data_IF_889429951273
#
_entry.id   IF_889429951273
#
_cell.length_a   1.000
_cell.length_b   1.000
_cell.length_c   1.000
_cell.angle_alpha   90.00
_cell.angle_beta   90.00
_cell.angle_gamma   90.00
#
_symmetry.space_group_name_H-M   'P 1'
#
loop_
_entity.id
_entity.type
_entity.pdbx_description
1 polymer ?
#
# COMPACT_ATOMS: atom_id res chain seq x y z
N UNK A 1 9.53 0.32 -7.23
CA UNK A 1 9.86 -0.93 -6.97
C UNK A 1 8.34 -1.51 -6.24
N UNK A 2 8.15 -2.97 -6.19
CA UNK A 2 7.02 -3.32 -5.08
C UNK A 2 7.67 -3.60 -3.89
N UNK A 3 6.23 -3.61 -2.83
CA UNK A 3 6.18 -4.47 -1.62
C UNK A 3 5.14 -5.04 -1.22
N UNK A 4 5.64 -5.67 -0.15
CA UNK A 4 4.48 -7.05 0.27
C UNK A 4 4.55 -6.01 2.09
N UNK A 5 3.24 -5.83 2.00
CA UNK A 5 2.88 -4.77 3.58
C UNK A 5 1.85 -5.68 4.33
N UNK A 6 2.02 -6.26 5.44
CA UNK A 6 1.12 -6.54 6.44
C UNK A 6 0.68 -5.82 7.20
N UNK A 7 -0.17 -5.68 7.91
CA UNK A 7 -0.85 -4.93 8.87
C UNK A 7 -1.41 -6.10 10.10
N UNK A 8 -0.72 -6.28 11.28
CA UNK A 8 -1.50 -7.48 12.29
C UNK A 8 -1.78 -6.57 13.45
N UNK A 9 -2.88 -7.42 13.70
CA UNK A 9 -3.58 -6.36 15.20
C UNK A 9 -4.77 -7.70 15.63
N UNK A 10 -5.00 -8.08 17.29
CA UNK A 10 -5.47 -8.53 17.61
C UNK A 10 -5.73 -10.22 17.27
N UNK A 11 -4.42 -10.76 16.47
CA UNK A 11 -5.09 -12.01 15.39
C UNK A 11 -5.96 -11.91 14.60
N UNK A 12 -5.47 -11.06 14.06
CA UNK A 12 -5.89 -10.34 12.12
C UNK A 12 -5.00 -10.09 11.85
N UNK A 13 -4.86 -10.44 10.39
CA UNK A 13 -3.80 -10.00 9.77
C UNK A 13 -4.43 -9.27 8.06
N UNK A 14 -3.97 -8.55 7.95
CA UNK A 14 -4.08 -7.63 6.19
C UNK A 14 -3.23 -8.16 5.22
N UNK A 15 -2.65 -8.60 3.98
CA UNK A 15 -1.65 -8.31 3.61
C UNK A 15 -2.20 -8.19 2.05
N UNK A 16 -1.24 -6.92 1.78
CA UNK A 16 -1.31 -6.18 0.64
C UNK A 16 -0.07 -5.92 -0.28
N UNK A 17 -0.74 -5.28 -1.53
CA UNK A 17 0.57 -5.28 -2.12
C UNK A 17 1.22 -3.68 -2.31
N UNK A 18 2.21 -2.84 -2.47
CA UNK A 18 2.39 -1.70 -2.34
C UNK A 18 3.37 -1.50 -3.23
N UNK A 19 2.78 -0.76 -4.86
CA UNK A 19 3.05 -0.18 -5.80
C UNK A 19 2.63 1.08 -6.56
N UNK A 20 3.30 1.60 -7.06
CA UNK A 20 2.91 2.54 -8.44
C UNK A 20 1.79 2.49 -9.07
N UNK A 21 0.41 3.24 -8.95
CA UNK A 21 -0.70 3.39 -9.72
C UNK A 21 -0.31 4.11 -11.06
N UNK A 22 -0.57 3.71 -11.89
CA UNK A 22 -0.85 4.14 -13.58
C UNK A 22 -1.89 5.66 -13.22
N UNK A 23 -1.23 6.58 -14.05
CA UNK A 23 -2.03 7.72 -13.77
C UNK A 23 -3.22 7.68 -14.99
N UNK A 24 -2.21 7.16 -15.91
CA UNK A 24 -3.63 7.21 -17.18
C UNK A 24 -4.49 6.18 -17.20
N UNK A 25 -4.04 4.86 -16.42
CA UNK A 25 -5.09 4.20 -15.94
C UNK A 25 -6.38 4.64 -15.15
N UNK A 26 -6.22 5.25 -14.26
CA UNK A 26 -7.10 6.03 -13.19
C UNK A 26 -7.79 7.26 -14.11
N UNK A 27 -7.17 7.75 -14.79
CA UNK A 27 -7.93 8.61 -16.09
C UNK A 27 -9.33 8.32 -17.24
N UNK A 28 -8.49 6.76 -17.52
CA UNK A 28 -9.21 5.46 -18.10
C UNK A 28 -10.55 4.84 -17.31
N UNK A 29 -10.45 5.24 -15.97
CA UNK A 29 -11.83 4.87 -15.43
C UNK A 29 -10.89 3.26 -15.05
N UNK A 30 -9.84 2.66 -15.72
CA UNK A 30 -9.54 1.02 -14.78
C UNK A 30 -9.41 1.30 -13.12
N UNK A 31 -8.99 2.34 -12.72
CA UNK A 31 -8.52 2.31 -11.49
C UNK A 31 -9.34 2.93 -10.87
N UNK A 32 -10.65 2.66 -10.39
CA UNK A 32 -11.83 3.63 -9.56
C UNK A 32 -11.46 4.20 -8.38
N UNK A 33 -12.02 5.34 -8.50
CA UNK A 33 -12.64 6.13 -7.19
C UNK A 33 -13.52 5.79 -6.71
N UNK A 34 -13.62 5.42 -5.25
CA UNK A 34 -13.96 4.86 -4.17
C UNK A 34 -14.91 6.48 -3.24
N UNK A 35 -14.12 7.73 -3.41
CA UNK A 35 -14.99 8.55 -2.97
C UNK A 35 -13.95 9.84 -3.58
N UNK A 36 -14.64 11.04 -3.35
CA UNK A 36 -14.31 12.29 -3.71
C UNK A 36 -13.55 12.59 -2.72
N UNK A 37 -12.58 13.23 -3.26
CA UNK A 37 -11.30 14.59 -2.28
C UNK A 37 -11.66 15.63 -2.51
N UNK A 38 -11.44 16.04 -1.42
CA UNK A 38 -11.95 17.49 -0.72
C UNK A 38 -10.96 18.48 -1.45
N UNK A 39 -10.39 19.43 -2.22
CA UNK A 39 -9.75 20.34 -2.67
C UNK A 39 -8.58 21.11 -1.85
N UNK A 40 -8.94 21.45 -0.74
CA UNK A 40 -8.38 21.33 1.01
C UNK A 40 -7.10 20.62 0.98
N UNK A 41 -7.76 19.41 1.06
CA UNK A 41 -6.89 18.59 1.87
C UNK A 41 -5.80 17.63 0.41
N UNK A 42 -6.74 17.62 -0.64
CA UNK A 42 -5.72 17.14 -1.89
C UNK A 42 -4.43 18.28 -1.76
N UNK A 43 -4.73 19.86 -1.60
CA UNK A 43 -3.53 20.88 -1.89
C UNK A 43 -2.45 20.45 -0.69
N UNK A 44 -3.54 20.37 0.63
CA UNK A 44 -1.99 19.55 1.63
C UNK A 44 -1.22 18.63 1.20
N UNK A 45 -1.61 17.44 0.88
CA UNK A 45 -0.94 16.32 0.32
C UNK A 45 -0.29 16.89 -0.87
N UNK A 46 -0.66 17.89 -1.30
CA UNK A 46 0.22 18.22 -2.70
C UNK A 46 1.46 19.00 -1.63
N UNK A 47 1.38 19.62 -1.21
CA UNK A 47 2.46 20.45 -0.27
C UNK A 47 3.16 19.15 0.37
N UNK A 48 2.31 18.36 1.34
CA UNK A 48 3.35 17.85 1.99
C UNK A 48 4.99 16.80 0.74
N UNK A 49 3.64 16.82 0.07
CA UNK A 49 4.86 15.19 -0.79
C UNK A 49 5.74 16.12 -1.43
N UNK A 50 5.75 17.69 -1.93
CA UNK A 50 6.84 18.84 -2.10
C UNK A 50 7.63 18.86 -1.40
N UNK A 51 7.68 19.18 -0.04
CA UNK A 51 8.18 19.27 1.11
C UNK A 51 9.15 18.16 1.48
N UNK A 52 8.44 17.04 1.51
CA UNK A 52 9.07 16.07 2.04
C UNK A 52 10.23 15.47 1.11
N UNK A 53 9.54 15.65 -0.27
CA UNK A 53 9.89 14.64 -1.40
C UNK A 53 9.84 13.23 -1.69
N UNK A 54 8.55 13.24 -1.00
CA UNK A 54 8.18 11.56 -1.18
C UNK A 54 6.75 11.18 -0.73
N UNK A 55 6.08 10.31 -1.10
CA UNK A 55 5.20 9.85 -1.24
C UNK A 55 5.16 9.45 0.29
N UNK A 56 4.13 10.22 1.46
CA UNK A 56 4.15 9.32 2.87
C UNK A 56 2.94 8.39 3.19
N UNK A 57 2.37 8.53 2.64
CA UNK A 57 0.54 8.54 2.73
C UNK A 57 -0.41 7.48 1.77
N UNK A 58 0.38 6.56 1.28
CA UNK A 58 -0.25 5.53 0.23
C UNK A 58 -2.07 5.44 0.41
N UNK A 59 -2.31 5.54 -0.24
CA UNK A 59 -4.01 5.22 -1.01
C UNK A 59 -4.28 3.84 -0.64
N UNK A 60 -5.59 3.40 -0.15
CA UNK A 60 -6.09 1.94 -0.10
C UNK A 60 -7.03 1.64 -1.39
N UNK A 61 -6.49 0.40 -2.65
CA UNK A 61 -7.11 0.14 -3.55
C UNK A 61 -7.81 -0.96 -3.05
N UNK A 62 -9.17 -1.49 -3.62
CA UNK A 62 -9.03 -2.96 -3.36
C UNK A 62 -9.38 -3.12 -5.07
N UNK A 63 -8.90 -4.84 -5.03
CA UNK A 63 -9.36 -5.73 -5.95
C UNK A 63 -10.44 -7.19 -5.46
N UNK A 64 -10.83 -7.23 -7.37
CA UNK A 64 -11.49 -8.82 -7.20
C UNK A 64 -10.54 -9.79 -6.73
N UNK A 65 -10.77 -10.84 -6.02
CA UNK A 65 -10.48 -11.76 -5.70
C UNK A 65 -9.08 -12.53 -7.16
N UNK A 66 -8.05 -12.60 -6.43
CA UNK A 66 -6.95 -12.95 -7.38
C UNK A 66 -5.72 -13.74 -7.01
N UNK A 67 -6.42 -15.43 -6.86
CA UNK A 67 -5.38 -16.24 -5.90
C UNK A 67 -4.14 -16.45 -6.51
N UNK A 68 -3.63 -16.52 -7.72
CA UNK A 68 -2.61 -16.18 -8.37
C UNK A 68 -1.53 -15.15 -7.42
N UNK A 69 -1.82 -13.88 -7.11
CA UNK A 69 -1.77 -12.65 -6.56
C UNK A 69 -1.39 -12.75 -5.22
N UNK A 70 -2.90 -13.65 -4.45
CA UNK A 70 -2.74 -14.06 -3.11
C UNK A 70 -1.36 -14.90 -3.18
N UNK A 71 -1.33 -15.89 -3.97
CA UNK A 71 -0.27 -16.61 -3.74
C UNK A 71 1.33 -16.37 -3.82
N UNK A 72 1.38 -14.77 -4.34
CA UNK A 72 2.91 -14.60 -4.73
C UNK A 72 3.07 -13.74 -3.25
N UNK A 73 1.80 -12.81 -2.84
CA UNK A 73 2.55 -12.41 -1.52
C UNK A 73 2.51 -13.34 -0.65
N UNK A 74 1.82 -14.43 -0.26
CA UNK A 74 2.12 -15.39 0.48
C UNK A 74 3.44 -15.62 0.75
N UNK A 75 4.03 -16.01 -0.31
CA UNK A 75 5.16 -16.32 -0.73
C UNK A 75 6.52 -15.78 -0.35
N UNK A 76 6.30 -14.44 -0.55
CA UNK A 76 7.40 -13.28 -0.29
C UNK A 76 7.21 -12.75 1.25
N UNK A 77 5.70 -12.91 1.99
CA UNK A 77 5.83 -12.46 3.22
C UNK A 77 6.37 -13.43 4.10
N UNK A 78 6.59 -15.18 3.51
CA UNK A 78 7.76 -16.33 4.18
C UNK A 78 9.00 -15.78 4.26
N UNK A 79 9.37 -15.07 4.05
CA UNK A 79 11.12 -14.79 3.68
C UNK A 79 10.92 -13.57 4.92
N UNK A 80 12.05 -13.42 5.38
CA UNK A 80 13.14 -12.30 6.24
C UNK A 80 12.19 -10.45 5.88
N UNK A 81 11.20 -10.45 6.59
CA UNK A 81 11.18 -8.67 6.42
C UNK A 81 12.27 -7.91 6.14
N UNK A 82 12.03 -6.58 5.05
CA UNK A 82 12.73 -5.66 5.20
C UNK A 82 12.96 -4.83 6.36
N UNK A 83 11.56 -4.67 7.01
CA UNK A 83 11.37 -4.12 8.18
C UNK A 83 10.13 -4.54 8.90
N UNK A 84 10.22 -4.37 10.27
CA UNK A 84 9.19 -4.61 11.15
C UNK A 84 8.65 -4.26 12.26
N UNK A 85 7.74 -3.49 12.63
CA UNK A 85 7.92 -2.55 13.93
C UNK A 85 6.72 -2.75 14.46
N UNK A 86 6.32 -2.25 15.75
CA UNK A 86 5.32 -2.23 16.72
C UNK A 86 4.85 -0.83 16.82
N UNK A 87 3.52 -0.49 16.36
CA UNK A 87 3.06 1.24 16.53
C UNK A 87 2.62 1.06 17.70
N UNK A 88 2.50 2.46 18.75
CA UNK A 88 2.19 2.60 19.76
C UNK A 88 0.34 1.84 20.48
N UNK A 89 -0.47 1.81 19.40
CA UNK A 89 -1.37 1.51 19.21
C UNK A 89 -1.41 -0.40 19.19
N UNK A 90 -0.72 -0.64 19.58
CA UNK A 90 -0.04 -2.39 19.13
C UNK A 90 -0.33 -2.71 17.86
N UNK A 91 -0.36 -2.26 16.96
CA UNK A 91 -0.99 -2.74 15.56
C UNK A 91 0.80 -2.99 15.04
N UNK A 92 1.33 -3.95 14.36
CA UNK A 92 2.08 -4.32 13.95
C UNK A 92 2.39 -4.18 11.98
N UNK A 93 3.61 -3.61 11.81
CA UNK A 93 3.42 -3.07 10.30
C UNK A 93 4.73 -3.63 10.18
N UNK A 94 5.04 -4.84 8.96
CA UNK A 94 5.42 -5.69 8.64
C UNK A 94 5.75 -5.37 6.78
N UNK A 95 6.88 -5.14 6.17
CA UNK A 95 6.93 -5.07 4.82
C UNK A 95 8.11 -5.69 4.12
N UNK A 96 7.97 -6.18 2.96
CA UNK A 96 8.89 -7.04 2.34
C UNK A 96 8.86 -6.37 0.98
N UNK A 97 10.23 -6.00 0.83
CA UNK A 97 10.42 -5.49 -0.63
C UNK A 97 10.72 -7.20 -1.91
N UNK A 98 10.23 -6.87 -3.34
CA UNK A 98 10.27 -8.12 -4.31
C UNK A 98 11.35 -7.50 -4.90
N UNK A 99 12.14 -8.34 -4.68
CA UNK A 99 13.41 -8.38 -5.46
C UNK A 99 13.32 -8.22 -6.87
N UNK A 100 12.48 -9.28 -7.41
CA UNK A 100 12.39 -9.73 -9.02
C UNK A 100 11.63 -8.72 -9.74
N UNK A 101 10.87 -8.04 -8.92
CA UNK A 101 9.72 -7.26 -9.36
C UNK A 101 10.28 -6.14 -10.77
#
# INVERSE_FOLDING_TARGET
ALYVYRLSAGGHAQLGLVAGGSVAAYDAGRIRRHELTRPDKEDDRVRQIEAVGAQTGPVLLAYPPAPPVDAILAAVASGTPDADAVADDGVRHTLWRIADA
#
